data_IF_040664923756
#
_entry.id   IF_040664923756
#
_cell.length_a   1.000
_cell.length_b   1.000
_cell.length_c   1.000
_cell.angle_alpha   90.00
_cell.angle_beta   90.00
_cell.angle_gamma   90.00
#
_symmetry.space_group_name_H-M   'P 1'
#
loop_
_entity.id
_entity.type
_entity.pdbx_description
1 polymer ?
#
# COMPACT_ATOMS: atom_id res chain seq x y z
N UNK A 1 -11.91 26.09 -11.36
CA UNK A 1 -13.34 25.21 -11.63
C UNK A 1 -12.65 24.02 -11.13
N UNK A 2 -13.50 23.75 -10.23
CA UNK A 2 -13.28 22.09 -9.87
C UNK A 2 -14.65 21.40 -9.41
N UNK A 3 -15.49 21.55 -10.05
CA UNK A 3 -16.95 21.19 -9.49
C UNK A 3 -16.55 19.46 -10.10
N UNK A 4 -16.55 18.85 -8.88
CA UNK A 4 -16.67 16.92 -8.58
C UNK A 4 -18.11 16.91 -9.11
N UNK A 5 -18.26 16.25 -10.12
CA UNK A 5 -19.74 15.80 -10.23
C UNK A 5 -20.29 15.19 -8.99
N UNK A 6 -21.51 15.25 -9.15
CA UNK A 6 -22.49 14.36 -7.56
C UNK A 6 -21.95 12.81 -7.68
N UNK A 7 -21.43 12.26 -8.20
CA UNK A 7 -20.95 11.04 -8.66
C UNK A 7 -19.41 10.84 -8.17
N UNK A 8 -18.88 11.45 -8.89
CA UNK A 8 -17.54 11.67 -8.19
C UNK A 8 -17.28 12.20 -6.68
N UNK A 9 -18.01 12.46 -6.37
CA UNK A 9 -18.48 13.05 -4.95
C UNK A 9 -18.72 11.63 -4.17
N UNK A 10 -19.41 10.78 -4.40
CA UNK A 10 -19.92 9.89 -4.21
C UNK A 10 -19.10 8.53 -4.17
N UNK A 11 -18.17 8.29 -5.49
CA UNK A 11 -16.93 7.59 -5.32
C UNK A 11 -15.61 7.39 -4.75
N UNK A 12 -15.41 8.86 -4.16
CA UNK A 12 -14.66 9.47 -3.14
C UNK A 12 -15.10 9.00 -1.88
N UNK A 13 -16.21 9.51 -1.39
CA UNK A 13 -16.60 8.94 -0.21
C UNK A 13 -16.87 7.27 -0.51
N UNK A 14 -16.90 6.76 -1.30
CA UNK A 14 -16.78 5.53 -1.22
C UNK A 14 -15.76 4.58 -0.94
N UNK A 15 -14.50 5.20 -1.53
CA UNK A 15 -12.96 5.06 -1.45
C UNK A 15 -12.85 5.23 0.15
N UNK A 16 -13.18 6.22 0.38
CA UNK A 16 -12.95 6.65 2.05
C UNK A 16 -13.60 5.42 2.66
N UNK A 17 -14.80 5.20 2.58
CA UNK A 17 -15.37 3.63 3.35
C UNK A 17 -14.87 2.59 3.33
N UNK A 18 -14.45 2.34 1.82
CA UNK A 18 -13.66 1.15 1.71
C UNK A 18 -11.79 0.89 2.20
N UNK A 19 -11.44 2.03 2.18
CA UNK A 19 -10.00 2.47 3.36
C UNK A 19 -10.45 2.36 4.27
N UNK A 20 -11.48 2.66 5.13
CA UNK A 20 -11.79 2.22 6.71
C UNK A 20 -12.01 1.15 7.02
N UNK A 21 -13.21 0.54 5.95
CA UNK A 21 -12.76 -1.32 6.25
C UNK A 21 -11.75 -1.93 5.95
N UNK A 22 -10.67 -1.62 5.43
CA UNK A 22 -9.59 -1.96 4.63
C UNK A 22 -8.83 -2.12 6.05
N UNK A 23 -8.96 -0.99 6.85
CA UNK A 23 -8.00 -0.78 8.03
C UNK A 23 -8.54 -1.29 9.35
N UNK A 24 -9.59 -1.77 8.98
CA UNK A 24 -10.47 -2.74 10.37
C UNK A 24 -10.18 -3.93 10.20
N UNK A 25 -10.17 -4.85 8.70
CA UNK A 25 -9.64 -5.92 7.99
C UNK A 25 -8.63 -6.11 8.57
N UNK A 26 -7.23 -5.35 8.70
CA UNK A 26 -5.83 -5.17 8.59
C UNK A 26 -5.88 -5.60 10.44
N UNK A 27 -6.51 -4.49 11.17
CA UNK A 27 -6.06 -4.67 12.84
C UNK A 27 -6.55 -6.03 13.20
N UNK A 28 -7.56 -6.74 12.20
CA UNK A 28 -8.11 -7.90 12.52
C UNK A 28 -7.37 -8.92 11.60
N UNK A 29 -6.20 -8.87 11.11
CA UNK A 29 -5.21 -9.57 10.98
C UNK A 29 -5.60 -10.29 9.45
N UNK A 30 -6.50 -9.76 8.99
CA UNK A 30 -8.00 -10.32 7.93
C UNK A 30 -6.92 -10.13 6.21
N UNK A 31 -5.34 -10.15 6.49
CA UNK A 31 -4.91 -9.30 4.75
C UNK A 31 -5.36 -9.57 3.71
N UNK A 32 -5.79 -10.89 3.32
CA UNK A 32 -6.44 -11.17 1.77
C UNK A 32 -7.59 -9.99 2.00
N UNK A 33 -8.16 -9.84 2.81
CA UNK A 33 -9.03 -9.03 2.75
C UNK A 33 -9.01 -7.59 2.38
N UNK A 34 -8.00 -7.02 3.48
CA UNK A 34 -7.45 -5.79 3.62
C UNK A 34 -6.66 -5.20 2.15
N UNK A 35 -6.14 -6.27 1.61
CA UNK A 35 -5.52 -6.16 0.16
C UNK A 35 -6.64 -5.57 -1.28
N UNK A 36 -7.32 -6.07 -0.98
CA UNK A 36 -8.79 -6.52 -2.21
C UNK A 36 -9.95 -5.08 -1.22
N UNK A 37 -9.71 -4.90 -0.71
CA UNK A 37 -10.17 -3.74 -0.02
C UNK A 37 -9.76 -2.40 -0.52
N UNK A 38 -8.44 -2.47 -0.17
CA UNK A 38 -7.88 -1.51 -0.12
C UNK A 38 -7.23 -1.09 -2.48
N UNK A 39 -7.19 -2.05 -2.92
CA UNK A 39 -7.19 -2.52 -4.07
C UNK A 39 -8.55 -1.65 -4.99
N UNK A 40 -9.97 -2.25 -4.25
CA UNK A 40 -10.89 -1.71 -4.67
C UNK A 40 -11.20 -0.17 -4.55
N UNK A 41 -10.41 0.34 -3.30
CA UNK A 41 -10.91 1.88 -3.04
C UNK A 41 -9.82 2.90 -3.95
N UNK A 42 -8.71 1.96 -4.33
CA UNK A 42 -7.91 2.75 -4.84
C UNK A 42 -8.43 3.00 -7.04
N UNK A 43 -9.00 1.90 -7.18
CA UNK A 43 -9.73 1.78 -8.77
C UNK A 43 -10.71 2.55 -8.57
N UNK A 44 -11.79 3.33 -7.53
CA UNK A 44 -12.58 4.23 -7.80
C UNK A 44 -12.02 5.42 -7.26
N UNK A 45 -11.12 6.05 -6.80
CA UNK A 45 -11.00 7.49 -6.48
C UNK A 45 -9.72 7.66 -7.22
N UNK A 46 -10.28 9.18 -7.56
CA UNK A 46 -9.57 10.23 -8.55
C UNK A 46 -8.54 10.97 -7.84
N UNK A 47 -8.58 10.94 -6.17
CA UNK A 47 -7.63 11.65 -5.37
C UNK A 47 -6.39 11.26 -5.31
N UNK A 48 -5.55 11.47 -5.81
CA UNK A 48 -3.98 11.33 -5.58
C UNK A 48 -3.24 11.28 -4.37
N UNK A 49 -4.11 11.56 -3.19
CA UNK A 49 -3.58 11.55 -1.77
C UNK A 49 -3.74 10.33 -1.29
N UNK A 50 -5.53 10.01 -1.54
CA UNK A 50 -6.06 8.39 -1.19
C UNK A 50 -4.96 7.78 -1.55
N UNK A 51 -4.94 7.98 -3.25
CA UNK A 51 -4.32 6.93 -3.40
C UNK A 51 -2.79 6.40 -2.78
N UNK A 52 -1.90 7.90 -3.05
CA UNK A 52 -0.56 7.10 -2.24
C UNK A 52 -1.20 7.10 -0.81
N UNK A 53 -2.04 7.23 0.29
CA UNK A 53 -1.99 6.57 1.35
C UNK A 53 -2.92 5.02 1.42
N UNK A 54 -3.43 4.93 0.52
CA UNK A 54 -3.51 3.31 -0.08
C UNK A 54 -2.68 2.71 -0.39
N UNK A 55 -1.51 3.06 -1.31
CA UNK A 55 -0.27 2.50 -1.67
C UNK A 55 0.91 2.42 -0.47
N UNK A 56 0.65 3.33 0.40
CA UNK A 56 1.44 3.12 1.59
C UNK A 56 0.84 1.91 2.12
N UNK A 57 -0.38 2.00 2.44
CA UNK A 57 -1.07 0.70 3.81
C UNK A 57 -0.85 -0.64 2.87
N UNK A 58 -0.78 -0.26 1.33
CA UNK A 58 -0.56 -1.67 1.06
C UNK A 58 0.92 -2.40 0.88
N UNK A 59 2.12 -1.12 1.06
CA UNK A 59 3.14 -1.45 1.12
C UNK A 59 3.11 -1.79 2.91
N UNK A 60 2.78 -1.82 4.07
CA UNK A 60 3.54 -2.09 5.21
C UNK A 60 2.52 -3.18 5.25
N UNK A 61 1.27 -3.48 5.16
CA UNK A 61 0.62 -5.06 4.36
C UNK A 61 1.83 -5.80 4.38
N UNK A 62 1.98 -5.78 3.08
CA UNK A 62 2.63 -6.81 2.45
C UNK A 62 4.40 -6.93 3.11
N UNK A 63 4.40 -5.60 3.78
CA UNK A 63 5.70 -6.11 4.41
C UNK A 63 5.57 -7.18 5.52
N UNK A 64 4.29 -6.58 6.21
CA UNK A 64 3.65 -7.66 7.57
C UNK A 64 3.50 -8.87 7.07
N UNK A 65 3.18 -9.72 5.92
CA UNK A 65 3.07 -11.04 5.54
C UNK A 65 4.34 -11.25 4.54
N UNK A 66 5.46 -10.47 5.27
CA UNK A 66 7.03 -11.20 4.37
C UNK A 66 6.75 -11.20 2.84
N UNK A 67 5.97 -10.34 2.32
CA UNK A 67 5.65 -10.30 0.77
C UNK A 67 6.58 -8.79 0.26
N UNK A 68 7.85 -9.08 0.32
CA UNK A 68 9.02 -7.86 0.33
C UNK A 68 8.88 -7.41 -1.05
N UNK A 69 8.35 -8.12 -2.20
CA UNK A 69 8.71 -7.69 -3.39
C UNK A 69 7.26 -6.98 -3.58
N UNK A 70 6.37 -7.22 -3.25
CA UNK A 70 4.85 -6.49 -3.42
C UNK A 70 5.17 -5.26 -2.65
N UNK A 71 5.64 -5.23 -1.63
CA UNK A 71 5.58 -4.27 -0.32
C UNK A 71 6.73 -2.86 -1.36
N UNK A 72 7.73 -3.61 -1.90
CA UNK A 72 8.54 -2.71 -2.40
C UNK A 72 7.53 -2.12 -4.00
N UNK A 73 6.76 -2.60 -4.73
CA UNK A 73 6.48 -2.35 -5.85
C UNK A 73 5.00 -1.31 -5.52
N UNK A 74 4.53 -1.68 -4.31
CA UNK A 74 3.68 -0.44 -3.45
C UNK A 74 4.04 0.57 -2.90
N UNK A 75 5.51 0.74 -2.43
CA UNK A 75 5.99 1.73 -2.07
C UNK A 75 6.74 2.92 -3.21
N UNK A 76 7.30 2.12 -4.42
CA UNK A 76 7.48 2.91 -5.59
C UNK A 76 6.14 3.35 -6.10
N UNK A 77 5.35 2.91 -6.45
CA UNK A 77 4.27 3.67 -7.13
C UNK A 77 3.62 4.60 -6.07
N UNK A 78 3.11 4.56 -4.94
CA UNK A 78 2.99 5.36 -3.80
C UNK A 78 4.03 6.83 -3.74
N UNK A 79 4.95 6.11 -4.05
CA UNK A 79 5.80 7.75 -4.35
C UNK A 79 6.20 8.23 -5.59
N UNK A 80 5.72 7.54 -6.39
CA UNK A 80 5.56 8.12 -7.97
C UNK A 80 4.20 9.54 -7.62
N UNK A 81 3.24 9.14 -7.01
CA UNK A 81 2.04 9.77 -6.99
C UNK A 81 2.38 10.84 -5.88
N UNK A 82 2.99 10.97 -4.85
CA UNK A 82 2.75 12.07 -3.47
C UNK A 82 3.32 12.84 -3.41
N UNK A 83 2.31 13.98 -3.43
CA UNK A 83 2.58 15.20 -3.37
C UNK A 83 2.68 15.61 -2.31
N UNK A 84 2.66 14.78 -1.23
CA UNK A 84 3.22 15.19 0.60
C UNK A 84 4.51 14.83 1.09
N UNK A 85 5.53 15.98 1.07
CA UNK A 85 6.76 15.18 1.91
C UNK A 85 6.79 14.49 2.67
N UNK A 86 6.04 14.44 4.02
CA UNK A 86 5.57 13.45 4.75
C UNK A 86 5.63 12.06 4.35
N UNK A 87 4.25 11.86 3.70
CA UNK A 87 3.65 11.18 3.24
C UNK A 87 4.98 10.38 2.43
N UNK A 88 5.81 10.93 1.54
CA UNK A 88 6.89 11.04 0.75
C UNK A 88 7.72 9.93 1.61
N UNK A 89 8.09 10.33 2.55
CA UNK A 89 9.29 9.90 3.97
C UNK A 89 9.03 8.68 4.72
N UNK A 90 7.52 8.48 4.81
CA UNK A 90 6.74 6.88 5.33
C UNK A 90 6.97 6.00 4.55
N UNK A 91 6.76 6.67 2.88
CA UNK A 91 7.53 5.71 1.73
C UNK A 91 8.32 4.92 1.80
N UNK A 92 9.32 5.78 1.36
CA UNK A 92 10.74 5.89 1.34
C UNK A 92 11.48 5.06 2.49
N UNK A 93 10.82 5.06 3.79
CA UNK A 93 11.34 4.21 4.81
C UNK A 93 10.91 2.80 4.51
N UNK A 94 9.43 2.39 4.15
CA UNK A 94 9.09 1.35 4.13
C UNK A 94 9.57 0.86 2.90
N UNK A 95 9.69 1.55 2.11
CA UNK A 95 10.78 1.09 0.85
C UNK A 95 11.93 0.22 1.27
N UNK A 96 13.14 1.13 1.94
CA UNK A 96 14.32 0.73 2.44
C UNK A 96 13.93 -0.28 3.13
N UNK A 97 12.85 -0.62 3.99
CA UNK A 97 12.78 -1.97 4.83
C UNK A 97 12.58 -2.85 3.74
N UNK A 98 11.86 -3.13 2.79
CA UNK A 98 11.20 -3.77 1.55
C UNK A 98 12.52 -4.70 0.97
N UNK A 99 13.36 -3.52 0.54
CA UNK A 99 14.80 -3.73 0.24
C UNK A 99 16.32 -4.42 0.90
N UNK A 100 15.91 -3.88 2.18
CA UNK A 100 16.86 -4.38 3.34
C UNK A 100 16.30 -5.83 3.49
N UNK A 101 14.92 -6.06 3.96
CA UNK A 101 14.70 -7.65 3.46
C UNK A 101 14.86 -8.43 3.06
N UNK A 102 14.54 -8.16 1.65
CA UNK A 102 14.78 -8.32 0.30
C UNK A 102 16.30 -9.21 0.07
N UNK A 103 17.32 -8.05 0.30
CA UNK A 103 18.90 -8.35 0.22
C UNK A 103 18.96 -9.71 1.17
N UNK A 104 18.23 -9.84 2.09
CA UNK A 104 18.80 -10.60 3.75
C UNK A 104 18.57 -11.89 3.13
N UNK A 105 16.54 -12.09 2.84
CA UNK A 105 16.48 -12.96 2.66
C UNK A 105 16.86 -14.21 1.07
N UNK A 106 17.00 -13.34 0.22
CA UNK A 106 18.23 -14.28 -0.73
C UNK A 106 19.49 -14.26 -0.45
N UNK A 107 19.95 -13.83 1.14
CA UNK A 107 21.34 -14.45 1.33
C UNK A 107 21.24 -16.05 1.97
N UNK A 108 19.97 -16.40 2.87
CA UNK A 108 19.44 -16.94 3.42
C UNK A 108 19.59 -18.13 3.05
N UNK A 109 18.44 -18.27 1.91
CA UNK A 109 18.70 -19.70 0.94
C UNK A 109 19.90 -19.71 0.06
N UNK A 110 20.64 -19.03 -0.23
CA UNK A 110 22.16 -19.40 -0.66
C UNK A 110 23.42 -20.58 0.06
N UNK A 111 22.84 -20.47 1.57
CA UNK A 111 23.16 -21.12 2.69
C UNK A 111 22.85 -22.17 3.09
N UNK A 112 22.07 -22.73 2.26
CA UNK A 112 21.72 -24.46 2.55
C UNK A 112 22.42 -25.30 1.66
N UNK A 113 23.58 -25.80 2.12
CA UNK A 113 24.14 -26.95 1.77
C UNK A 113 23.67 -28.11 2.33
N UNK A 114 22.52 -28.57 2.03
CA UNK A 114 22.35 -30.38 2.25
C UNK A 114 20.88 -30.68 1.15
N UNK A 115 21.29 -30.97 -0.07
CA UNK A 115 20.59 -32.28 -0.27
C UNK A 115 21.38 -33.18 -1.34
#
# INVERSE_FOLDING_TARGET
SSHLSVHQIEMERRAQCLKTTGNTCYKNKQFPRAVSLYCAAESITTDGSLRTTLASNLALLFLNIHEYEEAQTCAERGLSLVADEHLAEKLKHRLNLAKQTLSHAGEEERTSPDA
#
